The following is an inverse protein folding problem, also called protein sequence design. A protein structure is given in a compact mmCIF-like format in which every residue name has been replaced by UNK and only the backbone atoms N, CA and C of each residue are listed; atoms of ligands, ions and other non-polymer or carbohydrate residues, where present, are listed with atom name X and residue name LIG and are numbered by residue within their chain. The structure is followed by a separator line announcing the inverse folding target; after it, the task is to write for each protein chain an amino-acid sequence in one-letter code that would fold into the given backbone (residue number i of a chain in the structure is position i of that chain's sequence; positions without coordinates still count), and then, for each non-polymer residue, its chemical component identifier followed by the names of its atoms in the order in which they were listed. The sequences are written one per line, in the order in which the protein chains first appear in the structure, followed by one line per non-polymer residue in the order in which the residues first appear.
data_IF_446106355882
#
_entry.id   IF_446106355882
#
_cell.length_a   1.000
_cell.length_b   1.000
_cell.length_c   1.000
_cell.angle_alpha   90.00
_cell.angle_beta   90.00
_cell.angle_gamma   90.00
#
_symmetry.space_group_name_H-M   'P 1'
#
loop_
_entity.id
_entity.type
_entity.pdbx_description
1 polymer ?
#
# COMPACT_ATOMS: atom_id res chain seq x y z
N UNK A 1 0.42 -27.53 -18.27
CA UNK A 1 -0.02 -26.15 -18.25
C UNK A 1 0.08 -24.98 -17.61
N UNK A 2 0.51 -24.44 -18.79
CA UNK A 2 1.76 -23.12 -18.94
C UNK A 2 1.32 -22.43 -17.99
N UNK A 3 2.26 -21.57 -16.97
CA UNK A 3 2.48 -20.84 -16.07
C UNK A 3 1.60 -19.43 -16.67
N UNK A 4 1.63 -19.44 -17.82
CA UNK A 4 0.77 -18.14 -18.19
C UNK A 4 -0.50 -18.34 -18.53
N UNK A 5 -1.11 -19.55 -18.26
CA UNK A 5 -2.51 -19.75 -18.86
C UNK A 5 -3.47 -19.90 -16.78
N UNK A 6 -2.76 -20.49 -16.20
CA UNK A 6 -2.87 -20.41 -14.29
C UNK A 6 -3.00 -18.76 -14.15
N UNK A 7 -1.95 -17.72 -14.39
CA UNK A 7 -1.99 -16.69 -14.24
C UNK A 7 -3.08 -15.56 -15.38
N UNK A 8 -3.26 -16.34 -16.47
CA UNK A 8 -4.56 -15.40 -16.77
C UNK A 8 -6.00 -15.86 -15.91
N UNK A 9 -6.04 -17.47 -15.54
CA UNK A 9 -7.31 -17.47 -14.73
C UNK A 9 -7.56 -17.07 -13.52
N UNK A 10 -6.30 -16.54 -12.66
CA UNK A 10 -6.24 -16.01 -11.90
C UNK A 10 -6.80 -14.75 -11.86
N UNK A 11 -5.69 -13.99 -12.79
CA UNK A 11 -6.57 -12.49 -12.80
C UNK A 11 -7.75 -12.18 -13.31
N UNK A 12 -8.34 -13.15 -14.16
CA UNK A 12 -9.99 -13.11 -14.78
C UNK A 12 -10.89 -13.46 -13.02
N UNK A 13 -10.30 -14.26 -12.30
CA UNK A 13 -10.94 -14.97 -11.05
C UNK A 13 -10.70 -13.33 -9.64
N UNK A 14 -9.92 -12.46 -10.14
CA UNK A 14 -9.35 -11.13 -9.03
C UNK A 14 -10.52 -10.08 -9.79
N UNK A 15 -10.56 -10.03 -11.37
CA UNK A 15 -11.61 -9.19 -11.61
C UNK A 15 -13.09 -9.61 -11.57
N UNK A 16 -13.40 -10.56 -11.85
CA UNK A 16 -14.47 -10.88 -11.22
C UNK A 16 -14.60 -10.09 -9.42
N UNK A 17 -13.89 -10.69 -8.83
CA UNK A 17 -13.91 -10.64 -7.51
C UNK A 17 -13.82 -9.27 -7.03
N UNK A 18 -13.56 -8.41 -8.08
CA UNK A 18 -13.43 -6.72 -7.54
C UNK A 18 -14.42 -6.02 -7.05
N UNK A 19 -15.78 -6.07 -8.17
CA UNK A 19 -17.23 -5.61 -7.60
C UNK A 19 -17.72 -6.18 -6.47
N UNK A 20 -18.02 -7.34 -6.30
CA UNK A 20 -18.46 -7.95 -4.97
C UNK A 20 -17.35 -7.84 -3.72
N UNK A 21 -16.08 -7.60 -3.57
CA UNK A 21 -15.42 -7.21 -2.47
C UNK A 21 -15.79 -5.17 -2.59
N UNK A 22 -15.92 -4.66 -3.35
CA UNK A 22 -16.41 -3.25 -3.67
C UNK A 22 -17.53 -2.96 -2.60
N UNK A 23 -18.61 -4.06 -3.17
CA UNK A 23 -20.27 -3.80 -2.40
C UNK A 23 -19.73 -4.20 -0.86
N UNK A 24 -19.10 -5.06 -0.69
CA UNK A 24 -19.00 -5.48 0.51
C UNK A 24 -18.02 -4.82 1.18
N UNK A 25 -17.21 -3.95 1.44
CA UNK A 25 -16.20 -2.88 1.66
C UNK A 25 -17.33 -1.77 1.77
N UNK A 26 -18.01 -1.18 0.84
CA UNK A 26 -18.74 -0.10 0.95
C UNK A 26 -20.19 -0.21 1.86
N UNK A 27 -20.89 -1.08 1.86
CA UNK A 27 -21.40 -1.61 3.15
C UNK A 27 -20.91 -1.92 4.37
N UNK A 28 -19.65 -2.37 4.27
CA UNK A 28 -19.09 -2.34 5.74
C UNK A 28 -18.63 -1.11 6.52
N UNK A 29 -18.18 -0.45 5.38
CA UNK A 29 -17.71 1.09 5.82
C UNK A 29 -18.92 1.90 6.37
N UNK A 30 -19.97 1.82 5.52
CA UNK A 30 -20.68 2.65 6.30
C UNK A 30 -21.51 2.07 7.33
N UNK A 31 -22.14 1.41 7.68
CA UNK A 31 -22.02 0.38 9.05
C UNK A 31 -20.84 0.53 9.61
N UNK A 32 -19.83 0.93 9.41
CA UNK A 32 -19.19 1.19 10.53
C UNK A 32 -19.07 2.37 11.09
N UNK A 33 -19.37 3.59 9.91
CA UNK A 33 -19.43 5.01 9.79
C UNK A 33 -20.65 5.14 11.05
N UNK A 34 -21.62 4.26 10.57
CA UNK A 34 -22.69 4.14 11.52
C UNK A 34 -22.84 4.52 12.97
N UNK A 35 -22.01 3.16 13.04
CA UNK A 35 -22.14 2.63 14.42
C UNK A 35 -20.90 3.46 15.38
N UNK A 36 -20.11 4.13 14.78
CA UNK A 36 -18.89 4.29 15.48
C UNK A 36 -19.67 6.07 16.09
N UNK A 37 -19.74 7.16 15.07
CA UNK A 37 -20.41 8.47 14.97
C UNK A 37 -20.87 8.75 13.67
N UNK A 38 -22.31 8.88 13.57
CA UNK A 38 -23.03 9.39 12.82
C UNK A 38 -23.27 11.05 12.27
N UNK A 39 -22.63 11.54 13.48
CA UNK A 39 -22.22 12.66 13.56
C UNK A 39 -20.82 12.93 12.17
N UNK A 40 -20.37 11.95 11.97
CA UNK A 40 -19.05 12.31 11.40
C UNK A 40 -19.68 13.15 9.51
N UNK A 41 -20.56 12.74 9.56
CA UNK A 41 -21.35 13.08 8.28
C UNK A 41 -21.99 14.60 8.35
N UNK A 42 -22.19 15.03 9.07
CA UNK A 42 -22.88 16.18 9.50
C UNK A 42 -21.14 17.08 9.81
N UNK A 43 -20.23 16.73 10.24
CA UNK A 43 -19.15 17.58 10.28
C UNK A 43 -18.54 17.93 9.21
N UNK A 44 -18.73 15.93 7.94
CA UNK A 44 -18.00 17.01 6.74
C UNK A 44 -18.79 17.54 5.89
N UNK A 45 -19.91 17.63 6.25
CA UNK A 45 -21.26 18.54 5.46
C UNK A 45 -21.31 20.02 5.72
N UNK A 46 -20.27 20.14 7.05
CA UNK A 46 -20.69 21.78 7.71
C UNK A 46 -18.42 22.39 7.79
N UNK A 47 -17.90 21.76 7.20
CA UNK A 47 -16.78 21.63 7.57
C UNK A 47 -15.92 21.92 8.89
N UNK A 48 -16.78 20.61 9.77
CA UNK A 48 -16.34 20.67 10.81
C UNK A 48 -16.61 21.29 12.44
N UNK A 49 -17.63 22.07 11.79
CA UNK A 49 -18.39 22.98 12.26
C UNK A 49 -19.74 22.50 12.93
N UNK A 50 -20.64 21.24 12.84
CA UNK A 50 -21.55 20.86 13.68
C UNK A 50 -21.45 19.86 13.35
N UNK A 51 -21.48 18.61 14.72
CA UNK A 51 -21.67 17.33 15.32
C UNK A 51 -23.14 16.95 14.94
N UNK A 52 -24.17 17.89 14.68
CA UNK A 52 -25.69 17.33 14.54
C UNK A 52 -26.27 17.80 12.96
N UNK A 53 -27.55 17.39 12.71
CA UNK A 53 -27.95 18.22 11.97
C UNK A 53 -28.89 19.35 12.06
N UNK A 54 -28.14 20.48 11.75
CA UNK A 54 -28.48 22.00 11.93
C UNK A 54 -29.29 22.38 10.88
N UNK A 55 -29.57 21.43 9.85
CA UNK A 55 -30.32 22.48 8.80
C UNK A 55 -32.03 21.48 8.66
N UNK A 56 -32.42 20.10 9.47
CA UNK A 56 -33.30 19.21 8.63
C UNK A 56 -33.22 18.42 9.98
N UNK A 57 -33.00 18.44 11.24
CA UNK A 57 -33.22 17.69 12.38
C UNK A 57 -34.73 17.90 12.87
N UNK A 58 -35.36 16.89 13.17
CA UNK A 58 -36.91 17.19 13.99
C UNK A 58 -37.05 18.23 14.58
N UNK A 59 -35.96 18.64 15.88
CA UNK A 59 -35.89 20.50 16.27
C UNK A 59 -36.48 21.30 15.79
N UNK A 60 -35.66 21.37 14.71
CA UNK A 60 -35.84 22.52 13.50
C UNK A 60 -37.23 22.00 12.55
N UNK A 61 -37.38 21.06 12.42
CA UNK A 61 -38.68 20.63 11.69
C UNK A 61 -40.32 21.27 12.68
N UNK A 62 -40.06 21.25 13.54
CA UNK A 62 -41.41 21.59 15.20
C UNK A 62 -41.21 22.93 14.82
N UNK A 63 -39.60 23.67 14.51
CA UNK A 63 -40.24 25.17 14.69
C UNK A 63 -40.30 26.07 13.33
N UNK A 64 -40.08 25.29 12.16
CA UNK A 64 -39.98 25.77 11.09
C UNK A 64 -40.50 25.28 9.82
N UNK A 65 -40.83 24.15 9.78
CA UNK A 65 -41.72 22.94 9.05
C UNK A 65 -41.19 23.01 7.88
N UNK A 66 -39.90 22.90 8.02
CA UNK A 66 -39.47 22.74 6.08
C UNK A 66 -39.26 21.40 5.63
N UNK A 67 -39.63 20.07 6.55
CA UNK A 67 -40.33 19.29 5.51
C UNK A 67 -41.71 19.72 5.04
N UNK A 68 -42.53 20.21 5.68
CA UNK A 68 -44.03 20.66 4.65
C UNK A 68 -43.46 21.50 3.30
N UNK A 69 -42.45 22.27 3.02
CA UNK A 69 -42.03 23.09 2.11
C UNK A 69 -41.22 22.15 1.57
N UNK A 70 -40.79 20.84 1.53
CA UNK A 70 -40.14 20.00 0.70
C UNK A 70 -41.14 19.35 0.20
N UNK A 71 -41.72 18.97 0.94
CA UNK A 71 -42.92 18.48 0.30
C UNK A 71 -43.40 19.00 -1.28
N UNK A 72 -44.46 20.25 -0.42
CA UNK A 72 -44.40 21.08 -1.59
C UNK A 72 -43.62 21.15 -2.77
N UNK A 73 -42.50 21.32 -2.57
CA UNK A 73 -41.58 21.39 -4.02
C UNK A 73 -41.45 20.14 -4.90
N UNK A 74 -41.74 18.73 -3.89
CA UNK A 74 -42.08 17.67 -4.92
C UNK A 74 -42.90 17.49 -5.27
N UNK A 75 -44.34 18.31 -5.05
CA UNK A 75 -45.39 18.03 -5.45
C UNK A 75 -45.23 19.21 -6.73
N UNK A 76 -45.17 20.77 -6.63
CA UNK A 76 -44.60 21.15 -7.74
C UNK A 76 -43.72 20.47 -9.15
N UNK A 77 -42.91 19.63 -8.41
CA UNK A 77 -42.15 19.22 -9.70
C UNK A 77 -42.78 18.28 -10.33
N UNK A 78 -43.71 17.65 -9.63
CA UNK A 78 -44.54 16.08 -10.58
C UNK A 78 -43.63 14.66 -9.93
N UNK A 79 -43.05 15.09 -8.65
CA UNK A 79 -42.18 13.91 -8.22
C UNK A 79 -42.65 13.32 -6.85
N UNK A 80 -42.04 11.68 -7.01
CA UNK A 80 -41.83 11.38 -5.72
C UNK A 80 -40.73 11.52 -5.03
N UNK A 81 -41.17 12.16 -3.78
CA UNK A 81 -39.86 12.21 -2.63
C UNK A 81 -39.05 10.56 -2.67
N UNK A 82 -38.27 10.40 -2.51
CA UNK A 82 -37.34 9.28 -1.94
C UNK A 82 -37.14 8.53 -1.04
N UNK A 83 -36.73 7.25 -0.83
CA UNK A 83 -36.31 6.92 0.68
C UNK A 83 -35.31 7.47 1.23
N UNK A 84 -33.94 8.03 0.27
CA UNK A 84 -33.17 8.34 1.00
C UNK A 84 -32.91 9.75 1.02
N UNK A 85 -31.69 9.97 2.20
CA UNK A 85 -31.69 11.49 2.14
C UNK A 85 -30.87 12.06 0.56
N UNK A 86 -29.81 11.02 0.59
CA UNK A 86 -28.90 11.63 -0.58
C UNK A 86 -29.76 11.57 -1.73
N UNK A 87 -30.44 11.05 -2.28
CA UNK A 87 -31.32 10.86 -3.69
C UNK A 87 -32.49 12.32 -2.98
N UNK A 88 -32.96 12.73 -2.55
CA UNK A 88 -33.86 13.85 -2.06
C UNK A 88 -33.00 14.63 -2.16
N UNK A 89 -32.14 15.00 -1.59
CA UNK A 89 -30.70 16.06 -1.74
C UNK A 89 -30.56 16.32 -3.25
N UNK A 90 -30.06 15.55 -3.95
CA UNK A 90 -29.33 15.08 -5.27
C UNK A 90 -30.86 15.44 -6.21
N UNK A 91 -32.31 15.47 -6.00
CA UNK A 91 -33.51 15.24 -6.64
C UNK A 91 -33.80 17.37 -6.96
N UNK A 92 -33.50 17.58 -5.28
CA UNK A 92 -33.98 19.06 -5.41
C UNK A 92 -33.17 19.87 -5.69
N UNK A 93 -31.67 19.40 -5.78
CA UNK A 93 -30.63 20.28 -6.24
C UNK A 93 -30.39 20.18 -8.27
N UNK A 94 -31.76 19.40 -9.00
CA UNK A 94 -31.18 19.48 -10.14
C UNK A 94 -31.81 20.55 -10.41
N UNK A 95 -32.71 21.54 -9.52
CA UNK A 95 -33.03 23.02 -10.38
C UNK A 95 -32.59 23.64 -8.73
N UNK A 96 -31.33 23.92 -8.72
CA UNK A 96 -30.83 24.83 -7.59
C UNK A 96 -31.73 25.81 -7.22
N UNK A 97 -31.51 26.48 -8.37
CA UNK A 97 -32.84 28.51 -8.38
C UNK A 97 -33.86 28.19 -7.73
N UNK A 98 -34.33 27.10 -8.53
CA UNK A 98 -35.94 26.49 -8.16
C UNK A 98 -35.76 26.33 -7.20
N UNK A 99 -35.43 26.02 -6.32
CA UNK A 99 -35.28 25.41 -4.51
C UNK A 99 -34.78 26.11 -4.19
N UNK A 100 -34.02 27.16 -4.22
CA UNK A 100 -33.88 28.03 -3.43
C UNK A 100 -35.05 29.61 -3.62
N UNK A 101 -36.06 29.45 -4.33
CA UNK A 101 -36.89 30.29 -4.83
C UNK A 101 -37.87 29.94 -3.75
N UNK A 102 -37.98 28.34 -3.77
CA UNK A 102 -39.23 27.99 -2.81
C UNK A 102 -38.73 27.67 -1.37
N UNK A 103 -37.45 27.74 -0.90
CA UNK A 103 -37.34 27.30 0.30
C UNK A 103 -37.06 29.06 1.13
N UNK A 104 -36.77 30.13 0.10
CA UNK A 104 -36.92 31.53 0.73
C UNK A 104 -38.39 32.04 1.06
N UNK A 105 -39.27 31.08 0.38
CA UNK A 105 -40.68 31.85 1.06
C UNK A 105 -41.07 31.19 2.43
N UNK A 106 -40.07 29.92 2.94
CA UNK A 106 -40.21 29.72 4.20
C UNK A 106 -39.63 31.13 4.93
N UNK A 107 -40.56 31.69 5.52
CA UNK A 107 -39.61 33.23 6.22
C UNK A 107 -39.47 32.60 7.87
N UNK A 108 -40.07 31.45 8.32
CA UNK A 108 -39.99 30.67 9.52
C UNK A 108 -38.08 30.19 9.65
N UNK A 109 -38.09 29.43 8.43
CA UNK A 109 -36.88 28.90 8.31
C UNK A 109 -35.57 29.99 7.96
N UNK A 110 -35.91 30.64 7.16
CA UNK A 110 -35.33 31.85 6.85
C UNK A 110 -34.54 32.44 8.00
N UNK A 111 -35.72 33.50 8.81
CA UNK A 111 -35.35 33.52 10.11
C UNK A 111 -34.59 32.52 10.99
N UNK A 112 -34.99 31.48 10.83
CA UNK A 112 -33.63 30.38 11.76
C UNK A 112 -32.08 30.14 11.59
N UNK A 113 -32.26 30.16 10.00
CA UNK A 113 -31.14 30.25 9.20
C UNK A 113 -30.20 31.37 9.84
N UNK A 114 -30.77 32.57 9.57
CA UNK A 114 -30.25 34.18 10.21
C UNK A 114 -30.06 34.00 11.79
N UNK A 115 -30.59 33.09 12.19
CA UNK A 115 -30.30 33.88 14.15
C UNK A 115 -29.19 32.81 14.50
N UNK A 116 -29.21 31.95 13.32
CA UNK A 116 -27.55 30.81 13.23
C UNK A 116 -26.53 31.03 12.35
N UNK A 117 -26.71 32.27 12.16
CA UNK A 117 -25.22 32.74 11.23
C UNK A 117 -25.31 32.02 10.02
N UNK A 118 -26.25 31.52 9.61
CA UNK A 118 -26.55 30.29 8.54
C UNK A 118 -27.20 31.08 6.91
N UNK A 119 -26.60 30.86 6.24
CA UNK A 119 -27.04 31.21 4.11
C UNK A 119 -27.54 30.28 3.92
N UNK A 120 -28.37 30.32 2.76
CA UNK A 120 -28.81 29.61 1.62
C UNK A 120 -27.93 28.56 1.23
N UNK A 121 -26.70 29.78 0.84
CA UNK A 121 -25.96 29.04 0.20
C UNK A 121 -25.16 28.20 1.05
N UNK A 122 -24.76 27.90 2.73
CA UNK A 122 -24.18 26.89 3.42
C UNK A 122 -25.25 26.04 3.21
N UNK A 123 -26.66 26.31 3.20
CA UNK A 123 -27.34 24.85 2.75
C UNK A 123 -27.01 24.43 1.63
N UNK A 124 -26.89 24.88 0.81
CA UNK A 124 -26.92 24.36 -0.49
C UNK A 124 -25.48 23.30 -0.82
N UNK A 125 -24.73 23.99 0.07
CA UNK A 125 -23.23 23.77 0.15
C UNK A 125 -23.06 21.98 1.00
N UNK A 126 -23.89 22.20 2.18
CA UNK A 126 -24.36 21.23 2.85
C UNK A 126 -25.10 19.70 2.21
N UNK A 127 -26.26 20.27 1.73
CA UNK A 127 -26.96 19.33 0.77
C UNK A 127 -25.81 18.77 -0.39
N UNK A 128 -24.98 19.51 -1.43
CA UNK A 128 -24.09 18.68 -2.42
C UNK A 128 -23.06 17.93 -1.84
N UNK A 129 -22.85 17.82 -0.73
CA UNK A 129 -22.10 17.44 -0.13
C UNK A 129 -22.62 15.75 0.85
N UNK A 130 -23.92 16.52 1.27
CA UNK A 130 -24.68 14.88 1.63
C UNK A 130 -24.81 14.24 0.52
N UNK A 131 -25.69 14.68 -0.63
CA UNK A 131 -25.82 14.15 -1.87
C UNK A 131 -24.91 12.78 -2.69
N UNK A 132 -24.06 13.83 -2.54
CA UNK A 132 -22.24 12.95 -3.09
C UNK A 132 -21.71 12.34 -2.10
N UNK A 133 -22.30 12.10 -0.80
CA UNK A 133 -21.60 11.13 0.00
C UNK A 133 -21.84 10.07 -0.74
N UNK A 134 -22.62 9.10 -0.86
CA UNK A 134 -22.48 7.65 -1.68
C UNK A 134 -21.59 7.34 -2.50
N UNK A 135 -21.23 8.53 -3.71
CA UNK A 135 -20.27 8.39 -4.39
C UNK A 135 -18.87 8.56 -3.96
N UNK A 136 -18.59 9.46 -2.61
CA UNK A 136 -17.15 9.36 -2.11
C UNK A 136 -16.97 8.52 -1.39
N UNK A 137 -17.86 7.83 -0.75
CA UNK A 137 -17.83 6.43 -0.01
C UNK A 137 -17.32 4.94 -1.07
N UNK A 138 -18.19 5.30 -2.12
CA UNK A 138 -18.00 4.48 -2.90
C UNK A 138 -16.74 4.51 -4.18
N UNK A 139 -16.18 5.35 -3.90
CA UNK A 139 -14.72 5.75 -4.40
C UNK A 139 -13.82 5.28 -3.18
N UNK A 140 -13.65 5.67 -2.18
CA UNK A 140 -13.16 4.92 -1.40
C UNK A 140 -12.57 3.54 -1.01
N UNK A 141 -14.22 2.59 -1.07
CA UNK A 141 -14.07 1.49 -1.30
C UNK A 141 -13.61 0.84 -2.74
N UNK A 142 -13.99 1.59 -3.37
CA UNK A 142 -13.08 1.38 -5.07
C UNK A 142 -11.65 1.09 -4.80
N UNK A 143 -11.26 2.09 -4.27
CA UNK A 143 -9.56 2.63 -3.87
C UNK A 143 -8.87 1.09 -3.01
N UNK A 144 -9.80 1.26 -1.79
CA UNK A 144 -9.51 -0.53 -1.13
C UNK A 144 -9.07 -1.12 -1.82
N UNK A 145 -10.36 -1.35 -2.25
CA UNK A 145 -10.24 -2.97 -2.82
C UNK A 145 -9.64 -3.11 -3.88
N UNK A 146 -9.45 -2.35 -4.63
CA UNK A 146 -8.15 -2.29 -5.53
C UNK A 146 -6.90 -3.01 -5.18
N UNK A 147 -6.37 -1.57 -4.57
CA UNK A 147 -4.79 -2.09 -3.42
C UNK A 147 -5.17 -3.30 -2.60
N UNK A 148 -6.31 -3.66 -2.17
CA UNK A 148 -6.30 -5.31 -1.40
C UNK A 148 -5.83 -6.13 -2.68
N UNK A 149 -6.61 -6.34 -3.88
CA UNK A 149 -6.44 -7.25 -4.69
C UNK A 149 -5.02 -7.20 -5.38
N UNK A 150 -4.40 -5.86 -5.63
CA UNK A 150 -2.70 -5.99 -5.93
C UNK A 150 -2.14 -6.74 -5.38
N UNK A 151 -2.51 -6.77 -3.81
CA UNK A 151 -1.55 -7.02 -2.56
C UNK A 151 -1.58 -8.44 -2.71
N UNK A 152 -2.68 -8.94 -3.38
CA UNK A 152 -2.67 -10.42 -2.79
C UNK A 152 -2.34 -10.89 -4.29
N UNK A 153 -2.35 -10.57 -5.66
CA UNK A 153 -1.73 -10.31 -6.75
C UNK A 153 -0.46 -10.49 -6.45
N UNK A 154 0.65 -9.71 -5.96
CA UNK A 154 1.60 -9.59 -5.89
C UNK A 154 2.23 -10.61 -4.69
N UNK A 155 1.46 -10.57 -3.69
CA UNK A 155 1.92 -11.35 -2.65
C UNK A 155 2.03 -13.19 -2.73
N UNK A 156 1.03 -13.59 -3.28
CA UNK A 156 0.44 -14.69 -2.98
C UNK A 156 0.18 -15.39 -4.69
N UNK A 157 0.80 -14.63 -5.50
CA UNK A 157 0.42 -15.15 -6.92
C UNK A 157 2.00 -14.46 -7.69
N UNK A 158 2.58 -13.92 -7.59
CA UNK A 158 3.58 -13.56 -7.52
C UNK A 158 3.57 -12.24 -9.73
N UNK A 159 3.03 -12.14 -9.54
CA UNK A 159 1.95 -10.81 -10.60
C UNK A 159 3.02 -9.52 -10.66
N UNK A 160 4.18 -9.00 -10.01
CA UNK A 160 4.72 -8.14 -9.68
C UNK A 160 4.89 -7.40 -11.36
N UNK A 161 5.79 -8.02 -12.25
CA UNK A 161 6.19 -6.93 -13.24
C UNK A 161 4.30 -7.01 -14.23
N UNK A 162 3.52 -7.58 -14.36
CA UNK A 162 2.45 -7.79 -14.93
C UNK A 162 1.86 -6.63 -14.03
N UNK A 163 1.47 -6.19 -12.76
CA UNK A 163 1.17 -5.31 -12.28
C UNK A 163 1.66 -3.60 -12.76
N UNK A 164 3.15 -3.86 -12.51
CA UNK A 164 3.87 -2.39 -13.61
C UNK A 164 3.37 -1.98 -14.45
N UNK A 165 3.41 -3.25 -15.85
CA UNK A 165 2.95 -3.09 -16.73
C UNK A 165 1.45 -2.33 -17.31
N UNK A 166 0.53 -3.05 -16.25
CA UNK A 166 -0.98 -2.19 -16.03
C UNK A 166 -1.09 -1.48 -15.97
N UNK A 167 0.13 -0.60 -14.59
CA UNK A 167 0.16 0.99 -13.95
C UNK A 167 0.44 1.31 -14.94
N UNK A 168 1.62 1.47 -15.60
CA UNK A 168 2.21 2.34 -16.68
C UNK A 168 1.21 2.28 -17.95
N UNK A 169 0.49 1.49 -18.36
CA UNK A 169 -0.19 1.71 -19.53
C UNK A 169 -1.68 3.04 -18.85
N UNK A 170 -2.32 2.59 -17.53
CA UNK A 170 -2.95 2.88 -16.70
C UNK A 170 -2.97 4.80 -16.88
N UNK A 171 -1.31 4.74 -16.46
CA UNK A 171 -0.74 6.02 -16.23
C UNK A 171 -0.38 6.93 -17.05
N UNK A 172 -0.11 6.40 -18.35
CA UNK A 172 -0.18 6.94 -19.73
C UNK A 172 -1.09 7.33 -19.97
N UNK A 173 -2.37 6.38 -20.25
CA UNK A 173 -3.68 6.64 -20.44
C UNK A 173 -4.25 7.86 -19.77
N UNK A 174 -4.58 8.14 -18.69
CA UNK A 174 -5.02 8.55 -17.37
C UNK A 174 -4.07 10.27 -17.67
N UNK A 175 -2.77 10.34 -17.63
CA UNK A 175 -2.28 11.65 -17.72
C UNK A 175 -2.34 12.06 -19.39
N UNK A 176 -2.55 11.24 -20.74
CA UNK A 176 -2.95 11.86 -21.60
C UNK A 176 -4.24 12.29 -21.65
N UNK A 177 -5.07 11.74 -21.42
CA UNK A 177 -6.40 12.01 -21.16
C UNK A 177 -6.45 13.54 -20.67
N UNK A 178 -5.96 13.71 -19.16
CA UNK A 178 -5.81 14.88 -18.70
C UNK A 178 -5.08 16.14 -19.23
N UNK A 179 -4.00 15.74 -20.50
CA UNK A 179 -3.17 16.76 -20.69
C UNK A 179 -4.21 17.24 -22.17
N UNK A 180 -5.00 16.04 -22.64
CA UNK A 180 -5.93 16.61 -23.69
C UNK A 180 -6.77 16.94 -23.48
N UNK A 181 -7.58 17.49 -21.96
CA UNK A 181 -8.70 17.92 -21.82
C UNK A 181 -9.93 16.66 -22.01
N UNK A 182 -9.81 15.56 -22.42
CA UNK A 182 -10.35 14.39 -22.38
C UNK A 182 -10.75 14.18 -23.88
N UNK A 183 -10.32 14.72 -24.81
CA UNK A 183 -9.99 14.00 -26.14
C UNK A 183 -10.06 12.25 -26.24
N UNK A 184 -8.33 12.14 -25.63
CA UNK A 184 -7.99 11.13 -25.82
C UNK A 184 -8.62 9.58 -25.53
N UNK A 185 -9.45 10.29 -24.19
CA UNK A 185 -10.77 8.97 -23.91
C UNK A 185 -11.54 9.27 -24.58
N UNK A 186 -12.07 9.57 -25.01
CA UNK A 186 -13.24 10.13 -25.87
C UNK A 186 -13.00 9.36 -26.91
N UNK A 187 -11.60 9.46 -27.64
CA UNK A 187 -11.45 8.69 -28.78
C UNK A 187 -11.48 7.22 -28.62
N UNK A 188 -11.23 6.63 -27.78
CA UNK A 188 -10.41 5.29 -27.25
C UNK A 188 -11.78 4.68 -26.71
N UNK A 189 -12.47 5.17 -26.06
CA UNK A 189 -13.61 4.30 -25.90
C UNK A 189 -14.83 4.71 -26.77
N UNK A 190 -14.58 5.64 -27.30
CA UNK A 190 -15.53 5.24 -28.86
C UNK A 190 -16.07 3.92 -29.67
N UNK A 191 -15.11 2.83 -29.81
CA UNK A 191 -15.45 1.87 -30.18
C UNK A 191 -16.59 1.02 -29.59
N UNK A 192 -16.48 1.32 -27.91
CA UNK A 192 -17.14 0.88 -27.17
C UNK A 192 -18.89 1.14 -26.85
N UNK A 193 -18.66 2.39 -27.44
CA UNK A 193 -20.07 3.47 -27.81
C UNK A 193 -20.64 2.54 -29.19
N UNK A 194 -20.43 1.97 -29.61
CA UNK A 194 -20.28 1.61 -30.93
C UNK A 194 -20.95 -0.10 -30.65
N UNK A 195 -19.97 -0.90 -29.80
CA UNK A 195 -20.17 -2.22 -29.56
C UNK A 195 -21.29 -1.98 -28.72
N UNK A 196 -22.09 -0.94 -28.07
CA UNK A 196 -22.80 -1.13 -27.10
C UNK A 196 -24.11 -1.01 -28.41
N UNK A 197 -24.29 -0.19 -29.66
CA UNK A 197 -25.51 0.16 -30.26
C UNK A 197 -25.28 -1.58 -30.83
N UNK A 198 -24.17 -2.48 -31.19
CA UNK A 198 -24.83 -3.58 -31.64
C UNK A 198 -25.46 -4.45 -30.97
N UNK A 199 -25.19 -4.42 -29.67
CA UNK A 199 -25.85 -5.56 -28.70
C UNK A 199 -26.98 -5.23 -28.42
N UNK A 200 -27.57 -4.74 -29.04
CA UNK A 200 -29.04 -4.06 -28.75
C UNK A 200 -29.48 -4.28 -27.73
N UNK A 201 -28.43 -4.10 -26.47
CA UNK A 201 -29.03 -3.45 -25.34
C UNK A 201 -29.30 -2.50 -24.85
N UNK A 202 -30.87 -2.05 -24.78
CA UNK A 202 -31.40 -0.91 -24.48
C UNK A 202 -30.68 -0.06 -23.09
N UNK A 203 -29.54 -0.24 -23.06
CA UNK A 203 -29.10 0.47 -22.03
C UNK A 203 -28.40 1.91 -23.20
N UNK A 204 -29.61 2.99 -22.40
CA UNK A 204 -29.12 4.16 -22.81
C UNK A 204 -28.17 4.22 -22.25
N UNK A 205 -26.77 4.16 -22.51
CA UNK A 205 -25.16 5.03 -21.99
C UNK A 205 -25.24 6.35 -22.38
N UNK A 206 -26.34 6.85 -21.27
CA UNK A 206 -25.97 8.11 -20.97
C UNK A 206 -24.83 8.82 -20.96
N UNK A 207 -24.18 9.59 -21.36
CA UNK A 207 -22.80 10.50 -20.73
C UNK A 207 -22.87 10.49 -19.61
N UNK A 208 -23.42 10.48 -18.29
CA UNK A 208 -23.24 10.08 -17.30
C UNK A 208 -22.95 8.29 -16.92
N UNK A 209 -22.88 8.18 -17.59
CA UNK A 209 -22.44 6.58 -17.37
C UNK A 209 -21.08 6.47 -17.77
N UNK A 210 -20.52 7.02 -19.07
CA UNK A 210 -19.46 7.81 -19.88
C UNK A 210 -18.49 8.25 -18.82
N UNK A 211 -19.18 9.20 -17.63
CA UNK A 211 -18.52 10.29 -16.70
C UNK A 211 -18.47 9.06 -15.12
N UNK A 212 -19.22 8.51 -15.25
CA UNK A 212 -18.76 7.09 -14.20
C UNK A 212 -17.43 6.26 -14.70
N UNK A 213 -17.27 5.62 -15.50
CA UNK A 213 -15.97 5.45 -16.32
C UNK A 213 -14.58 6.06 -16.46
N UNK A 214 -14.86 7.44 -16.15
CA UNK A 214 -13.96 8.16 -16.45
C UNK A 214 -13.41 8.53 -14.96
N UNK A 215 -14.44 8.80 -13.64
CA UNK A 215 -14.04 8.96 -12.71
C UNK A 215 -13.80 8.20 -11.88
N UNK A 216 -13.58 7.04 -12.18
CA UNK A 216 -12.80 5.19 -11.72
C UNK A 216 -11.79 4.82 -11.96
N UNK A 217 -11.17 5.07 -13.18
CA UNK A 217 -9.92 5.45 -13.55
C UNK A 217 -9.01 5.89 -12.85
N UNK A 218 -9.24 7.34 -12.07
CA UNK A 218 -8.25 8.18 -11.28
C UNK A 218 -8.46 7.14 -9.65
N UNK A 219 -9.20 6.65 -9.28
CA UNK A 219 -9.27 5.78 -8.18
C UNK A 219 -8.53 4.84 -8.27
N UNK A 220 -8.48 3.89 -9.14
CA UNK A 220 -7.80 2.67 -9.56
C UNK A 220 -6.16 3.12 -9.45
N UNK A 221 -6.00 4.14 -10.59
CA UNK A 221 -4.38 4.82 -10.73
C UNK A 221 -3.66 5.06 -9.62
N UNK A 222 -4.87 6.25 -8.40
CA UNK A 222 -4.00 6.09 -7.31
C UNK A 222 -4.21 4.54 -6.49
N UNK A 223 -4.68 3.93 -6.60
CA UNK A 223 -4.34 2.65 -5.57
C UNK A 223 -2.99 1.40 -6.22
N UNK A 224 -2.75 1.94 -7.88
CA UNK A 224 -1.98 1.43 -8.28
C UNK A 224 -0.65 2.17 -7.61
N UNK A 225 -0.89 3.40 -7.08
CA UNK A 225 0.42 4.42 -6.51
C UNK A 225 0.48 3.99 -5.03
N UNK A 226 0.12 4.13 -4.70
CA UNK A 226 0.02 3.04 -3.45
C UNK A 226 0.63 1.96 -2.92
N UNK A 227 0.53 1.03 -4.05
CA UNK A 227 1.05 -0.10 -4.11
C UNK A 227 2.80 -0.04 -4.21
N UNK A 228 2.68 0.50 -5.67
CA UNK A 228 4.38 0.77 -6.06
C UNK A 228 5.17 1.19 -5.05
N UNK A 229 4.64 2.20 -4.28
CA UNK A 229 5.05 3.03 -3.09
C UNK A 229 5.22 1.68 -2.21
N UNK A 230 4.41 0.89 -1.85
CA UNK A 230 4.62 -0.10 -0.60
C UNK A 230 5.18 -0.94 -1.32
N UNK A 231 5.52 -1.62 -2.93
CA UNK A 231 6.46 -2.64 -3.06
C UNK A 231 8.00 -1.78 -2.67
N UNK A 232 8.09 -0.64 -3.23
CA UNK A 232 9.15 0.46 -3.49
C UNK A 232 9.63 -0.05 -1.91
N UNK A 233 9.16 0.16 -0.81
CA UNK A 233 10.05 0.43 0.32
C UNK A 233 9.73 -0.72 1.07
N UNK A 234 9.11 -1.64 0.93
CA UNK A 234 9.81 -3.37 1.06
C UNK A 234 11.04 -3.82 0.09
N UNK A 235 11.31 -3.77 -0.79
CA UNK A 235 12.59 -3.73 -1.68
C UNK A 235 13.64 -2.93 -0.99
N UNK A 236 13.28 -1.82 -0.64
CA UNK A 236 14.65 -1.05 -0.53
C UNK A 236 15.04 -1.68 1.23
N UNK A 237 13.63 -2.06 2.11
CA UNK A 237 14.24 -2.28 3.05
C UNK A 237 15.05 -4.23 3.18
N UNK A 238 14.30 -4.95 2.39
CA UNK A 238 15.29 -6.22 1.61
C UNK A 238 16.67 -5.79 1.22
N UNK A 239 16.67 -4.94 -0.06
CA UNK A 239 18.25 -4.82 0.25
C UNK A 239 19.04 -4.31 1.07
N UNK A 240 18.54 -3.16 2.26
CA UNK A 240 19.34 -3.03 2.88
C UNK A 240 19.67 -4.01 4.16
N UNK A 241 19.03 -5.25 4.39
CA UNK A 241 18.85 -5.81 5.24
C UNK A 241 20.15 -7.11 4.13
N UNK A 242 19.91 -6.99 3.04
CA UNK A 242 20.57 -8.18 2.32
C UNK A 242 22.60 -7.65 2.53
N UNK A 243 22.35 -6.86 2.27
CA UNK A 243 23.51 -5.53 2.11
C UNK A 243 24.36 -5.75 3.60
N UNK A 244 23.49 -5.44 4.66
CA UNK A 244 24.01 -5.29 6.01
C UNK A 244 24.39 -6.87 6.66
N UNK A 245 23.83 -8.10 5.91
CA UNK A 245 23.90 -9.60 6.09
C UNK A 245 25.62 -9.74 5.56
N UNK A 246 25.56 -8.85 4.30
CA UNK A 246 26.72 -9.73 3.50
C UNK A 246 27.89 -8.93 3.49
N UNK A 247 27.98 -7.59 4.10
CA UNK A 247 29.12 -6.72 5.11
C UNK A 247 29.55 -7.59 6.21
N UNK A 248 28.24 -8.14 7.11
CA UNK A 248 28.94 -8.62 8.29
C UNK A 248 29.45 -10.23 7.68
N UNK A 249 29.34 -10.84 7.06
CA UNK A 249 29.75 -11.97 6.34
C UNK A 249 31.43 -11.60 6.30
N UNK A 250 31.47 -10.89 4.89
CA UNK A 250 32.51 -10.09 4.96
C UNK A 250 33.51 -10.00 5.41
N UNK A 251 33.33 -8.94 6.93
CA UNK A 251 34.20 -8.88 7.56
C UNK A 251 34.45 -9.93 8.61
N UNK A 252 33.42 -10.99 8.95
CA UNK A 252 33.57 -12.07 10.03
C UNK A 252 35.16 -12.92 9.16
N UNK A 253 34.63 -13.02 7.40
CA UNK A 253 35.69 -13.61 6.77
C UNK A 253 37.39 -13.67 6.95
N UNK A 254 36.90 -12.00 6.41
CA UNK A 254 38.25 -11.51 6.93
C UNK A 254 39.23 -11.36 8.33
N UNK A 255 38.31 -11.34 8.91
CA UNK A 255 38.83 -11.20 10.91
C UNK A 255 39.32 -12.49 10.82
N UNK A 256 38.64 -13.53 10.17
CA UNK A 256 39.75 -14.97 10.27
C UNK A 256 41.33 -14.62 9.66
N UNK A 257 41.30 -14.18 8.77
CA UNK A 257 42.50 -14.20 8.47
C UNK A 257 43.90 -13.25 9.09
N UNK A 258 43.76 -12.06 9.37
CA UNK A 258 44.07 -11.23 10.41
C UNK A 258 43.96 -11.99 11.77
N UNK A 259 43.25 -12.71 12.05
CA UNK A 259 43.85 -13.71 13.43
C UNK A 259 44.45 -15.00 13.00
N UNK A 260 44.68 -15.86 11.87
CA UNK A 260 45.49 -16.64 11.99
C UNK A 260 46.94 -16.11 11.57
N UNK A 261 46.70 -15.01 10.94
CA UNK A 261 48.18 -14.09 11.26
C UNK A 261 48.67 -13.59 12.59
N UNK A 262 48.06 -13.24 13.21
CA UNK A 262 48.36 -12.76 14.64
C UNK A 262 48.27 -14.42 15.55
N UNK A 263 47.58 -15.32 15.24
CA UNK A 263 48.16 -16.52 15.80
C UNK A 263 49.04 -17.01 15.67
N UNK A 264 49.34 -17.24 14.09
CA UNK A 264 50.74 -17.75 13.73
C UNK A 264 51.88 -17.11 14.09
N UNK A 265 51.92 -15.72 14.62
CA UNK A 265 52.82 -15.17 14.87
C UNK A 265 53.27 -15.43 16.46
N UNK A 266 52.41 -15.48 16.95
CA UNK A 266 52.25 -15.95 18.58
C UNK A 266 52.71 -17.11 18.82
N UNK A 267 52.71 -18.49 18.31
CA UNK A 267 53.40 -19.47 18.15
C UNK A 267 54.96 -19.53 17.95
N UNK A 268 54.97 -18.45 17.07
CA UNK A 268 56.78 -18.50 16.46
C UNK A 268 57.03 -18.17 17.50
N UNK A 269 56.86 -16.74 18.37
CA UNK A 269 57.37 -15.48 19.34
C UNK A 269 57.38 -16.03 20.50
N UNK A 270 56.57 -17.13 21.23
CA UNK A 270 56.07 -17.34 22.65
C UNK A 270 55.76 -18.99 23.07
N UNK A 271 56.99 -19.37 22.77
CA UNK A 271 56.85 -20.85 23.10
C UNK A 271 56.73 -20.91 25.04
N UNK A 272 56.67 -20.15 25.89
CA UNK A 272 56.85 -20.32 27.19
C UNK A 272 55.02 -19.73 27.71
N UNK A 273 54.32 -19.51 26.99
CA UNK A 273 52.78 -19.12 27.55
C UNK A 273 51.82 -19.55 26.26
N UNK A 274 51.55 -20.50 25.60
CA UNK A 274 51.19 -20.80 24.30
C UNK A 274 49.42 -20.34 24.45
N UNK A 275 48.83 -19.80 25.36
CA UNK A 275 47.15 -19.49 25.52
C UNK A 275 46.53 -17.92 25.05
N UNK A 276 45.40 -18.17 24.34
CA UNK A 276 44.69 -17.09 24.25
C UNK A 276 43.26 -17.84 24.92
N UNK A 277 42.78 -16.48 25.64
CA UNK A 277 41.02 -16.32 25.75
C UNK A 277 40.60 -16.71 24.79
N UNK A 278 39.58 -16.89 24.38
CA UNK A 278 38.82 -17.14 23.04
C UNK A 278 38.19 -15.85 23.31
N UNK A 279 37.62 -15.04 24.42
CA UNK A 279 37.42 -13.81 24.49
C UNK A 279 38.18 -12.38 23.76
N UNK A 280 39.26 -12.64 23.51
CA UNK A 280 40.26 -11.87 22.69
C UNK A 280 40.00 -12.03 21.55
N UNK A 281 39.42 -12.80 21.16
CA UNK A 281 39.12 -13.53 19.46
C UNK A 281 37.77 -12.45 19.23
N UNK A 282 38.22 -11.01 18.61
CA UNK A 282 37.19 -10.53 18.60
C UNK A 282 36.14 -10.52 16.96
N UNK A 283 35.53 -11.92 16.92
CA UNK A 283 34.88 -11.75 16.11
C UNK A 283 33.24 -12.33 16.13
N UNK A 284 32.35 -12.06 15.31
CA UNK A 284 31.09 -12.37 15.82
C UNK A 284 30.50 -13.69 15.34
N UNK A 285 31.31 -14.66 16.10
CA UNK A 285 31.36 -16.02 15.54
C UNK A 285 29.68 -16.48 16.10
N UNK A 286 28.76 -15.53 16.88
CA UNK A 286 26.72 -15.53 17.06
C UNK A 286 26.36 -14.96 15.32
N UNK A 287 27.00 -14.26 14.40
CA UNK A 287 25.98 -14.23 13.78
C UNK A 287 26.64 -15.34 12.54
N UNK A 288 28.11 -15.64 12.77
CA UNK A 288 28.46 -17.15 11.21
C UNK A 288 27.56 -18.00 12.17
N UNK A 289 27.21 -18.41 13.21
CA UNK A 289 26.46 -19.46 13.22
C UNK A 289 24.89 -19.38 13.19
N UNK A 290 24.81 -18.02 13.22
CA UNK A 290 23.32 -17.77 12.57
C UNK A 290 22.99 -18.16 11.65
N UNK A 291 24.04 -17.42 10.55
CA UNK A 291 24.06 -17.46 8.82
C UNK A 291 24.15 -18.91 8.35
N UNK A 292 24.62 -19.90 9.35
CA UNK A 292 25.02 -21.59 8.74
C UNK A 292 23.81 -22.40 9.00
N UNK A 293 22.97 -21.97 10.10
CA UNK A 293 21.64 -22.71 10.41
C UNK A 293 20.54 -22.29 9.32
N UNK A 294 20.86 -20.97 9.11
CA UNK A 294 19.68 -20.52 7.45
C UNK A 294 19.46 -21.65 6.36
N UNK A 295 21.39 -22.30 6.23
CA UNK A 295 21.49 -22.80 4.80
C UNK A 295 22.11 -24.32 5.26
N UNK A 296 21.41 -25.00 5.49
CA UNK A 296 21.02 -26.16 6.34
C UNK A 296 21.82 -27.01 4.89
N UNK A 297 21.80 -26.96 3.65
CA UNK A 297 21.50 -27.52 2.31
C UNK A 297 22.75 -27.85 2.25
N UNK A 298 24.02 -26.87 2.27
CA UNK A 298 25.33 -26.73 2.27
C UNK A 298 26.61 -27.61 3.21
N UNK A 299 26.97 -28.52 2.47
CA UNK A 299 27.49 -29.35 3.30
C UNK A 299 29.08 -28.98 4.10
N UNK A 300 29.63 -27.87 3.71
CA UNK A 300 30.81 -26.90 4.04
C UNK A 300 30.21 -26.02 5.20
N UNK A 301 29.06 -25.43 4.77
CA UNK A 301 28.27 -24.53 6.07
C UNK A 301 27.87 -25.74 7.19
N UNK A 302 27.90 -26.72 6.87
CA UNK A 302 27.41 -27.63 8.03
C UNK A 302 28.64 -28.01 8.94
N UNK A 303 30.01 -28.36 8.44
CA UNK A 303 30.96 -28.07 9.31
C UNK A 303 31.98 -27.01 9.79
N UNK A 304 31.29 -26.08 9.16
CA UNK A 304 31.49 -24.61 9.72
C UNK A 304 30.78 -23.87 10.82
N UNK A 305 29.18 -24.66 11.02
CA UNK A 305 28.83 -24.46 12.35
C UNK A 305 29.41 -25.61 13.19
N UNK A 306 29.58 -26.21 13.17
CA UNK A 306 30.31 -27.47 13.65
C UNK A 306 31.48 -26.58 14.80
N UNK A 307 32.67 -26.12 13.93
CA UNK A 307 34.03 -25.14 14.57
C UNK A 307 33.29 -24.22 15.02
N UNK A 308 32.21 -23.11 14.37
CA UNK A 308 32.06 -22.16 14.90
C UNK A 308 31.06 -22.54 16.66
N UNK A 309 30.71 -23.41 16.56
CA UNK A 309 29.83 -24.07 18.20
C UNK A 309 31.27 -24.38 18.94
N UNK A 310 31.82 -25.40 18.43
CA UNK A 310 33.07 -25.11 19.42
C UNK A 310 33.70 -24.40 19.91
N UNK A 311 34.35 -22.84 19.28
CA UNK A 311 34.62 -21.97 19.52
C UNK A 311 33.80 -21.15 20.85
N UNK A 312 32.17 -20.95 20.26
CA UNK A 312 31.46 -20.74 21.21
C UNK A 312 31.19 -21.29 22.67
N UNK A 313 31.62 -22.47 22.68
CA UNK A 313 31.19 -23.34 23.40
C UNK A 313 32.19 -23.42 24.76
N UNK A 314 33.60 -23.64 24.33
CA UNK A 314 34.77 -22.86 25.08
C UNK A 314 34.93 -21.54 24.81
N UNK A 315 34.14 -20.76 24.87
CA UNK A 315 34.29 -19.29 25.12
C UNK A 315 33.92 -18.86 26.40
N UNK A 316 33.56 -19.57 27.03
CA UNK A 316 32.05 -19.49 28.17
C UNK A 316 33.19 -19.96 29.72
N UNK A 317 34.48 -20.36 29.13
CA UNK A 317 35.28 -21.41 30.61
C UNK A 317 36.57 -21.46 30.91
N UNK A 318 37.31 -21.55 29.07
CA UNK A 318 38.58 -22.04 29.55
C UNK A 318 39.47 -21.16 28.44
N UNK A 319 40.69 -21.07 28.60
CA UNK A 319 41.65 -20.74 27.69
C UNK A 319 42.31 -21.75 27.22
N UNK A 320 42.24 -21.12 25.27
CA UNK A 320 42.60 -22.71 24.89
C UNK A 320 43.76 -22.45 24.46
N UNK A 321 44.82 -23.36 23.97
CA UNK A 321 46.30 -23.30 23.49
C UNK A 321 45.83 -22.42 22.32
N UNK A 322 46.96 -22.05 21.48
CA UNK A 322 47.10 -21.00 20.11
C UNK A 322 46.99 -22.12 18.82
N UNK A 323 47.58 -23.06 19.40
CA UNK A 323 47.73 -24.13 18.51
C UNK A 323 46.53 -24.50 18.01
N UNK A 324 45.53 -24.88 19.08
CA UNK A 324 44.13 -25.70 18.79
C UNK A 324 43.64 -24.15 18.05
N UNK A 325 43.79 -23.32 18.46
CA UNK A 325 42.59 -21.89 17.86
C UNK A 325 43.24 -21.57 16.44
N UNK A 326 44.81 -21.79 16.25
CA UNK A 326 44.89 -21.86 14.83
C UNK A 326 44.65 -22.74 14.22
N UNK A 327 44.45 -24.12 14.13
CA UNK A 327 43.88 -25.14 13.28
C UNK A 327 42.65 -25.34 13.34
N UNK A 328 41.36 -24.63 14.05
CA UNK A 328 40.10 -24.51 14.39
C UNK A 328 39.67 -22.98 13.17
N UNK A 329 40.68 -22.05 12.95
CA UNK A 329 40.60 -20.83 12.27
C UNK A 329 40.88 -21.21 10.71
N UNK A 330 42.09 -22.48 10.67
CA UNK A 330 42.88 -22.49 8.90
C UNK A 330 40.99 -22.94 8.67
N UNK A 331 41.27 -24.35 9.55
CA UNK A 331 40.06 -25.46 8.92
C UNK A 331 38.82 -24.68 8.92
N UNK A 332 38.00 -23.66 9.55
CA UNK A 332 37.14 -23.07 8.99
C UNK A 332 37.43 -21.84 8.02
N UNK A 333 38.35 -20.87 7.91
CA UNK A 333 38.32 -20.81 6.59
C UNK A 333 38.56 -21.46 5.39
N UNK A 334 39.00 -22.57 5.18
CA UNK A 334 38.99 -23.64 3.74
C UNK A 334 37.79 -24.08 4.30
N UNK A 335 36.74 -24.18 5.04
CA UNK A 335 35.47 -24.90 4.92
C UNK A 335 34.61 -23.49 4.15
N UNK A 336 34.65 -22.43 4.97
CA UNK A 336 34.25 -21.55 4.62
C UNK A 336 34.50 -21.43 2.86
N UNK A 337 35.76 -21.19 2.30
CA UNK A 337 35.80 -21.14 0.68
C UNK A 337 35.13 -22.09 -0.24
N UNK A 338 34.76 -23.50 0.71
CA UNK A 338 34.47 -24.44 -0.23
C UNK A 338 32.96 -24.15 -0.45
N UNK A 339 32.08 -23.39 0.32
CA UNK A 339 30.90 -22.92 0.26
C UNK A 339 30.77 -22.08 -1.15
N UNK A 340 29.86 -22.60 -1.84
CA UNK A 340 29.09 -22.25 -3.38
C UNK A 340 28.13 -20.69 -2.32
N UNK A 341 27.73 -21.24 -1.53
CA UNK A 341 27.08 -19.96 -0.98
C UNK A 341 27.33 -19.36 -0.49
N UNK A 342 28.51 -19.34 0.68
CA UNK A 342 29.28 -17.94 1.05
C UNK A 342 30.09 -17.29 0.18
N UNK A 343 30.81 -17.93 -0.88
CA UNK A 343 31.98 -17.57 -1.86
C UNK A 343 30.41 -16.23 -2.85
N UNK A 344 29.47 -16.62 -2.61
CA UNK A 344 28.15 -16.15 -3.78
C UNK A 344 27.88 -14.85 -3.10
N UNK A 345 27.73 -14.88 -1.51
CA UNK A 345 27.42 -13.74 -0.31
C UNK A 345 29.03 -12.50 -0.89
N UNK A 346 30.31 -13.06 -0.65
CA UNK A 346 31.18 -12.23 -0.79
C UNK A 346 31.47 -11.96 -1.79
N UNK A 347 31.20 -12.39 -3.14
CA UNK A 347 31.52 -11.74 -4.66
C UNK A 347 29.95 -10.78 -4.88
N UNK A 348 29.25 -11.04 -4.23
CA UNK A 348 28.43 -9.64 -4.07
C UNK A 348 28.67 -8.63 -3.21
N UNK A 349 29.74 -8.73 -1.92
CA UNK A 349 30.02 -7.24 -1.58
C UNK A 349 31.31 -6.74 -2.23
N UNK A 350 32.43 -7.86 -2.81
CA UNK A 350 33.27 -7.24 -4.04
C UNK A 350 32.54 -5.94 -5.00
N UNK A 351 31.53 -6.60 -5.30
CA UNK A 351 30.91 -5.96 -6.43
C UNK A 351 30.22 -4.54 -6.37
N UNK A 352 29.44 -5.10 -4.97
CA UNK A 352 28.82 -3.42 -4.22
C UNK A 352 30.25 -2.74 -4.06
N UNK A 353 31.51 -2.91 -3.19
CA UNK A 353 32.38 -2.12 -3.15
C UNK A 353 33.18 -1.26 -4.28
N UNK A 354 32.97 -1.85 -5.04
CA UNK A 354 33.53 -1.30 -6.48
C UNK A 354 32.42 -0.66 -7.04
N UNK A 355 31.31 -0.54 -7.21
CA UNK A 355 30.27 -0.01 -7.67
C UNK A 355 30.47 1.11 -6.92
N UNK A 356 30.36 1.17 -5.48
CA UNK A 356 30.42 2.71 -4.58
C UNK A 356 31.02 3.46 -4.92
N UNK A 357 33.00 2.46 -5.02
CA UNK A 357 33.56 3.80 -5.52
C UNK A 357 33.91 4.08 -6.54
N UNK A 358 32.87 3.58 -7.82
CA UNK A 358 33.03 4.33 -9.00
C UNK A 358 32.26 5.72 -8.87
N UNK A 359 30.73 5.18 -8.04
CA UNK A 359 29.62 6.28 -7.58
C UNK A 359 30.64 7.72 -7.08
N UNK A 360 31.66 7.14 -5.90
CA UNK A 360 32.24 8.10 -5.13
C UNK A 360 33.31 8.82 -6.33
N UNK A 361 33.56 8.56 -6.96
CA UNK A 361 34.38 9.56 -7.75
C UNK A 361 33.63 9.94 -9.05
N UNK A 362 32.73 10.31 -9.46
CA UNK A 362 31.66 10.79 -10.58
C UNK A 362 31.09 12.09 -9.16
N UNK A 363 31.27 12.06 -8.15
CA UNK A 363 30.58 13.55 -7.62
C UNK A 363 31.84 14.04 -7.07
#
# INVERSE_FOLDING_TARGET
MDNLIRKSIIAMIMLVMYVPLNIWLSSSLFNLVMKVDIGIFYRYATDNKYGEDIFFSEKIDKETKVSQTIQEIFQLKGELQTDSIQDTFAKLLEDEHFFIQQIEKNSEYISYLTSKELTTEDLITYMNLIADLNSKIMNGSFYLSALILFLLMYLLFEFRLELYFIAGVLYIFTTLSTFTSGIFANIFFYPMRWMSQIMRVNLDYNFEEYAMYIEFLPTIKEAFLSFIIFDTVVLAWRERRKKRRTMKITEIYYSIDEIINVLSNLEVFNSNSPFIKVNKIKVDFNYLYKFTKTKKKDPALKEVRRLTLMLLYRNQSIALLTKDVLNVMERLKQELSKSIVFKSEIDQHYKFVMVSKQNAKLK
#
